data_IF_868538037436
#
_entry.id   IF_868538037436
#
_cell.length_a   1.000
_cell.length_b   1.000
_cell.length_c   1.000
_cell.angle_alpha   90.00
_cell.angle_beta   90.00
_cell.angle_gamma   90.00
#
_symmetry.space_group_name_H-M   'P 1'
#
loop_
_entity.id
_entity.type
_entity.pdbx_description
1 polymer ?
#
# COMPACT_ATOMS: atom_id res chain seq x y z
N UNK A 1 -5.11 -5.67 16.26
CA UNK A 1 -3.88 -4.67 15.55
C UNK A 1 -3.40 -5.13 14.26
N UNK A 2 -3.26 -4.81 12.83
CA UNK A 2 -3.18 -5.36 11.88
C UNK A 2 -2.29 -4.90 11.29
N UNK A 3 -0.99 -5.88 10.84
CA UNK A 3 0.16 -5.23 10.20
C UNK A 3 0.38 -6.08 9.48
N UNK A 4 0.42 -5.61 7.97
CA UNK A 4 0.63 -5.57 6.57
C UNK A 4 2.44 -5.94 6.19
N UNK A 5 2.50 -6.90 5.76
CA UNK A 5 4.29 -7.21 5.18
C UNK A 5 4.89 -5.90 4.16
N UNK A 6 5.78 -5.32 4.45
CA UNK A 6 6.75 -4.06 4.37
C UNK A 6 6.31 -3.94 2.49
N UNK A 7 6.71 -4.93 1.68
CA UNK A 7 6.69 -4.91 0.28
C UNK A 7 5.03 -4.55 -0.41
N UNK A 8 3.81 -4.85 -0.12
CA UNK A 8 2.57 -4.49 -0.07
C UNK A 8 2.33 -3.40 0.17
N UNK A 9 2.80 -2.98 1.41
CA UNK A 9 3.02 -1.55 1.77
C UNK A 9 3.22 -0.30 1.37
N UNK A 10 4.73 -0.76 0.76
CA UNK A 10 5.39 0.19 -0.17
C UNK A 10 5.02 0.49 -1.27
N UNK A 11 4.26 -0.60 -1.86
CA UNK A 11 3.05 -0.64 -3.26
C UNK A 11 1.96 0.41 -3.14
N UNK A 12 1.45 0.09 -1.99
CA UNK A 12 0.04 0.70 -1.70
C UNK A 12 0.38 2.12 -1.03
N UNK A 13 1.18 3.07 -0.47
CA UNK A 13 1.66 4.13 -0.61
C UNK A 13 2.45 4.74 -1.45
N UNK A 14 2.88 3.82 -2.91
CA UNK A 14 3.07 4.36 -3.58
C UNK A 14 2.32 4.97 -4.61
N UNK A 15 0.84 4.08 -4.69
CA UNK A 15 -0.24 4.06 -5.68
C UNK A 15 -1.21 5.90 -4.68
N UNK A 16 -0.94 5.82 -3.22
CA UNK A 16 -1.60 6.94 -2.76
C UNK A 16 -0.47 7.86 -3.16
N UNK A 17 0.57 8.43 -2.67
CA UNK A 17 1.33 9.04 -3.17
C UNK A 17 0.57 9.97 -4.35
N UNK A 18 1.30 8.72 -5.46
CA UNK A 18 0.72 9.60 -6.97
C UNK A 18 -0.63 9.47 -7.14
N UNK A 19 -1.80 9.31 -6.34
CA UNK A 19 -3.02 10.01 -6.22
C UNK A 19 -3.45 11.61 -6.03
N UNK A 20 -1.95 11.36 -4.57
CA UNK A 20 -1.81 13.00 -3.57
C UNK A 20 -0.87 13.84 -4.73
N UNK A 21 -0.74 13.48 -5.90
CA UNK A 21 0.04 14.95 -6.36
C UNK A 21 1.72 14.13 -6.70
N UNK A 22 2.04 13.22 -5.76
CA UNK A 22 3.75 13.51 -5.74
C UNK A 22 4.19 12.79 -7.08
N UNK A 23 5.36 13.58 -7.56
CA UNK A 23 5.93 13.46 -8.37
C UNK A 23 7.21 12.36 -8.43
N UNK A 24 7.69 11.66 -9.57
CA UNK A 24 8.35 10.65 -9.63
C UNK A 24 10.28 10.88 -8.51
N UNK A 25 10.58 12.27 -8.23
CA UNK A 25 11.55 12.58 -7.58
C UNK A 25 11.33 12.47 -5.81
N UNK A 26 9.85 12.30 -5.63
CA UNK A 26 9.24 12.30 -4.20
C UNK A 26 8.71 11.11 -4.08
N UNK A 27 8.82 10.19 -4.56
CA UNK A 27 8.55 9.17 -4.45
C UNK A 27 9.30 8.27 -3.55
N UNK A 28 9.12 7.82 -2.10
CA UNK A 28 10.01 7.34 -1.12
C UNK A 28 10.84 5.82 -1.59
N UNK A 29 12.52 6.32 -1.44
CA UNK A 29 13.04 4.79 -1.57
C UNK A 29 12.54 3.80 -1.11
N UNK A 30 12.76 2.90 -1.74
CA UNK A 30 12.36 1.59 -0.99
C UNK A 30 12.76 0.98 0.62
N UNK A 31 14.08 2.18 1.05
CA UNK A 31 14.65 1.82 2.17
C UNK A 31 14.43 3.33 3.00
N UNK A 32 13.22 3.96 2.64
CA UNK A 32 12.83 4.63 3.40
C UNK A 32 11.14 4.61 4.03
N UNK A 33 10.93 3.24 3.86
CA UNK A 33 9.23 2.69 4.37
C UNK A 33 9.91 2.37 5.09
N UNK A 34 9.27 2.42 6.20
CA UNK A 34 9.20 2.08 7.82
C UNK A 34 7.67 1.29 8.23
N UNK A 35 8.04 0.63 8.47
CA UNK A 35 6.90 -0.49 9.37
C UNK A 35 6.20 0.00 10.52
N UNK A 36 7.10 0.96 11.41
CA UNK A 36 6.89 1.65 12.66
C UNK A 36 5.98 0.82 13.98
N UNK A 37 5.52 -0.51 13.24
CA UNK A 37 4.33 -1.21 13.85
C UNK A 37 5.11 -2.41 15.24
N UNK A 38 6.66 -2.25 14.88
CA UNK A 38 6.70 -2.96 16.64
C UNK A 38 6.54 -1.81 17.79
N UNK A 39 7.18 -0.59 17.63
CA UNK A 39 7.21 0.42 18.59
C UNK A 39 5.64 0.63 19.35
N UNK A 40 4.49 0.55 18.00
CA UNK A 40 3.29 0.60 18.59
C UNK A 40 2.83 -0.77 18.91
N UNK A 41 3.07 -1.74 18.84
CA UNK A 41 3.43 -3.46 19.64
C UNK A 41 3.53 -3.14 21.06
N UNK A 42 5.01 -2.72 21.15
CA UNK A 42 5.90 -2.66 22.26
C UNK A 42 4.95 -1.28 23.64
N UNK A 43 4.27 -0.89 22.66
CA UNK A 43 4.16 0.14 23.43
C UNK A 43 2.36 -0.34 24.10
N UNK A 44 1.64 -0.83 23.04
CA UNK A 44 0.50 -1.24 23.36
C UNK A 44 0.50 -2.40 24.61
N UNK A 45 1.71 -3.24 24.42
CA UNK A 45 1.65 -4.46 25.48
C UNK A 45 2.09 -4.41 26.75
N UNK A 46 2.22 -3.05 26.60
CA UNK A 46 3.03 -2.45 28.02
C UNK A 46 1.99 -2.05 28.44
N UNK A 47 1.10 -1.34 28.22
CA UNK A 47 0.02 -0.62 28.66
C UNK A 47 -1.35 -1.43 29.07
N UNK A 48 -1.56 -2.36 28.24
CA UNK A 48 -2.40 -3.33 28.22
C UNK A 48 -2.28 -5.11 28.86
N UNK A 49 -1.00 -5.06 28.96
CA UNK A 49 -0.77 -6.43 28.98
C UNK A 49 -0.54 -7.29 27.33
N UNK A 50 0.18 -8.11 27.28
CA UNK A 50 0.45 -9.12 26.27
C UNK A 50 -0.89 -9.71 25.46
N UNK A 51 -1.28 -10.49 26.42
CA UNK A 51 -2.81 -11.47 26.43
C UNK A 51 -3.55 -10.44 25.82
N UNK A 52 -4.29 -9.15 26.13
CA UNK A 52 -4.86 -8.24 25.30
C UNK A 52 -4.97 -7.63 24.25
N UNK A 53 -3.22 -7.99 23.57
CA UNK A 53 -3.21 -7.30 22.43
C UNK A 53 -3.01 -8.19 21.35
N UNK A 54 -3.63 -8.40 20.68
CA UNK A 54 -4.12 -9.36 19.25
C UNK A 54 -3.43 -8.94 17.96
N UNK A 55 -2.47 -8.54 17.84
CA UNK A 55 -1.82 -8.49 16.43
C UNK A 55 -2.47 -9.53 15.61
N UNK A 56 -2.35 -9.17 14.26
CA UNK A 56 -2.24 -10.24 13.51
C UNK A 56 -1.89 -9.76 11.43
N UNK A 57 -1.67 -10.66 11.08
CA UNK A 57 -0.75 -10.34 9.36
C UNK A 57 -2.13 -9.87 8.59
N UNK A 58 -1.83 -8.60 8.02
CA UNK A 58 -2.71 -8.39 7.07
C UNK A 58 -2.33 -8.85 5.95
N UNK A 59 -2.76 -9.82 5.36
CA UNK A 59 -2.75 -10.86 4.21
C UNK A 59 -4.10 -11.24 4.11
N UNK A 60 -4.29 -11.38 2.65
CA UNK A 60 -5.72 -11.97 2.62
C UNK A 60 -5.64 -13.33 2.72
N UNK A 61 -4.68 -14.32 2.79
CA UNK A 61 -4.50 -15.76 3.06
C UNK A 61 -4.83 -16.19 5.15
N UNK A 62 -4.70 -14.89 5.21
CA UNK A 62 -4.55 -15.05 6.63
C UNK A 62 -5.76 -14.14 7.61
N UNK A 63 -6.19 -13.62 6.63
CA UNK A 63 -8.13 -12.79 7.01
C UNK A 63 -8.95 -13.88 6.92
N UNK A 64 -10.05 -13.88 7.74
CA UNK A 64 -11.19 -15.00 7.59
C UNK A 64 -11.91 -14.61 6.56
N UNK A 65 -12.32 -15.26 5.70
CA UNK A 65 -13.01 -15.10 4.29
C UNK A 65 -12.07 -14.15 3.44
N UNK A 66 -10.58 -14.19 3.84
CA UNK A 66 -10.09 -12.83 2.90
C UNK A 66 -10.16 -11.02 3.05
N UNK A 67 -11.24 -11.22 4.11
CA UNK A 67 -11.53 -10.04 4.44
C UNK A 67 -10.91 -8.97 6.34
N UNK A 68 -10.61 -8.52 6.18
CA UNK A 68 -10.25 -7.46 7.06
C UNK A 68 -11.45 -7.12 8.23
N UNK A 69 -12.88 -6.79 8.29
CA UNK A 69 -13.64 -6.24 8.62
C UNK A 69 -13.99 -7.88 9.15
N UNK A 70 -14.79 -8.80 7.93
CA UNK A 70 -14.88 -10.17 8.51
C UNK A 70 -14.44 -10.99 9.47
N UNK A 71 -12.73 -10.97 9.37
CA UNK A 71 -11.65 -11.26 10.13
C UNK A 71 -12.00 -10.36 11.90
N UNK A 72 -12.45 -8.90 11.64
CA UNK A 72 -12.32 -8.29 12.69
C UNK A 72 -13.47 -8.94 13.99
N UNK A 73 -14.77 -9.13 13.09
CA UNK A 73 -15.89 -9.65 13.79
C UNK A 73 -16.27 -11.02 14.47
N UNK A 74 -15.36 -12.04 13.41
CA UNK A 74 -15.03 -13.05 14.07
C UNK A 74 -13.77 -12.90 15.26
N UNK A 75 -12.87 -12.07 15.47
CA UNK A 75 -12.27 -11.71 16.64
C UNK A 75 -13.19 -11.49 17.81
N UNK A 76 -13.99 -10.09 17.68
CA UNK A 76 -14.61 -9.96 18.65
C UNK A 76 -15.59 -11.17 18.87
N UNK A 77 -16.28 -11.50 18.30
CA UNK A 77 -17.45 -13.22 18.47
C UNK A 77 -16.63 -13.72 19.35
N UNK A 78 -15.15 -13.87 18.92
CA UNK A 78 -14.44 -14.99 20.20
C UNK A 78 -14.19 -14.54 21.56
N UNK A 79 -13.87 -12.96 21.38
CA UNK A 79 -13.51 -12.41 22.76
C UNK A 79 -15.19 -12.69 23.53
N UNK A 80 -15.99 -12.25 22.95
CA UNK A 80 -17.41 -12.24 23.58
C UNK A 80 -18.17 -13.43 23.96
N UNK A 81 -17.63 -14.43 23.26
CA UNK A 81 -18.33 -16.54 23.53
C UNK A 81 -19.42 -16.44 22.70
N UNK A 82 -19.45 -15.59 21.46
CA UNK A 82 -21.04 -15.10 20.65
C UNK A 82 -20.90 -14.89 19.36
N UNK A 83 -21.86 -15.31 18.35
CA UNK A 83 -21.12 -14.82 16.93
C UNK A 83 -21.56 -13.42 17.07
N UNK A 84 -21.13 -12.43 15.89
CA UNK A 84 -20.67 -11.35 15.79
C UNK A 84 -20.89 -10.96 14.27
N UNK A 85 -21.57 -10.49 13.61
CA UNK A 85 -21.70 -10.26 12.50
C UNK A 85 -21.73 -8.30 11.94
N UNK A 86 -21.45 -7.96 11.09
CA UNK A 86 -21.61 -6.61 10.47
C UNK A 86 -23.20 -6.56 10.31
N UNK A 87 -23.44 -5.16 10.54
CA UNK A 87 -24.89 -4.80 10.54
C UNK A 87 -25.55 -4.37 9.16
N UNK A 88 -24.30 -4.17 7.89
CA UNK A 88 -23.93 -4.07 6.21
C UNK A 88 -23.00 -4.78 5.80
N UNK A 89 -23.68 -5.14 4.88
CA UNK A 89 -22.28 -5.73 3.88
C UNK A 89 -21.21 -4.54 3.91
N UNK A 90 -20.00 -5.66 4.09
CA UNK A 90 -18.72 -4.74 3.76
C UNK A 90 -18.36 -4.51 2.44
N UNK A 91 -18.12 -3.35 1.99
CA UNK A 91 -17.76 -2.74 0.63
C UNK A 91 -16.21 -2.35 0.97
N UNK A 92 -15.68 -3.00 0.25
CA UNK A 92 -14.35 -2.43 0.14
C UNK A 92 -14.09 -0.77 -0.55
N UNK A 93 -13.63 0.47 0.26
CA UNK A 93 -13.98 1.39 -0.46
C UNK A 93 -12.50 1.62 -0.49
N UNK A 94 -11.58 1.19 -0.16
CA UNK A 94 -10.02 2.09 -0.68
C UNK A 94 -9.40 0.93 -2.04
N UNK A 95 -9.88 0.77 -2.90
CA UNK A 95 -9.42 0.33 -3.85
C UNK A 95 -8.31 1.17 -4.78
N UNK A 96 -7.44 0.21 -4.90
CA UNK A 96 -6.26 1.01 -5.80
C UNK A 96 -6.78 1.50 -6.71
N UNK A 97 -5.74 2.48 -7.91
CA UNK A 97 -6.08 2.19 -9.00
C UNK A 97 -5.74 1.07 -9.83
N UNK A 98 -5.60 1.27 -11.05
CA UNK A 98 -5.14 -0.04 -12.18
C UNK A 98 -3.53 0.64 -12.36
N UNK A 99 -2.51 0.06 -12.65
CA UNK A 99 -1.20 0.30 -12.63
C UNK A 99 -1.00 1.62 -14.03
N UNK A 100 -1.89 1.11 -15.05
CA UNK A 100 -1.88 2.30 -16.53
C UNK A 100 -2.72 3.48 -15.94
N UNK A 101 -3.26 3.45 -14.95
CA UNK A 101 -4.15 4.93 -13.99
C UNK A 101 -3.14 5.47 -13.47
N UNK A 102 -2.50 4.56 -11.99
CA UNK A 102 -1.70 5.48 -11.39
C UNK A 102 -0.57 5.76 -12.04
N UNK A 103 0.07 5.26 -13.01
CA UNK A 103 1.34 5.88 -14.14
C UNK A 103 0.87 6.73 -14.89
N UNK A 104 0.16 7.09 -15.32
CA UNK A 104 -0.50 7.83 -16.06
C UNK A 104 -0.77 9.01 -15.03
N UNK A 105 -0.93 9.41 -13.92
CA UNK A 105 -1.26 10.14 -13.03
C UNK A 105 -0.15 10.63 -13.10
N UNK A 106 0.90 10.00 -12.75
CA UNK A 106 2.11 10.42 -12.55
C UNK A 106 2.96 11.12 -13.19
N UNK A 107 3.07 10.69 -14.63
CA UNK A 107 3.17 11.76 -15.55
C UNK A 107 2.42 12.75 -15.89
N UNK A 108 1.05 13.17 -15.22
CA UNK A 108 0.16 14.27 -14.80
C UNK A 108 1.11 15.14 -14.34
N UNK A 109 1.21 14.58 -12.79
CA UNK A 109 2.12 15.22 -12.01
C UNK A 109 3.31 16.12 -12.04
N UNK A 110 4.29 15.36 -12.98
CA UNK A 110 5.38 16.23 -13.90
C UNK A 110 4.72 17.62 -14.64
N UNK A 111 4.02 17.28 -14.89
CA UNK A 111 3.67 18.16 -16.08
C UNK A 111 2.60 19.62 -15.26
N UNK A 112 1.69 19.55 -14.30
CA UNK A 112 1.15 20.08 -13.26
C UNK A 112 2.04 21.13 -12.64
N UNK A 113 1.86 22.22 -13.01
CA UNK A 113 2.67 23.28 -11.64
C UNK A 113 1.98 22.92 -10.37
N UNK A 114 2.66 23.24 -9.67
CA UNK A 114 2.35 22.96 -8.58
C UNK A 114 1.23 24.12 -7.69
N UNK A 115 0.02 24.09 -7.38
CA UNK A 115 -0.74 24.96 -6.85
C UNK A 115 0.40 25.55 -5.95
N UNK A 116 0.65 27.13 -6.38
CA UNK A 116 0.87 28.60 -6.09
C UNK A 116 0.52 28.90 -4.20
N UNK A 117 1.08 29.69 -4.05
CA UNK A 117 0.71 30.12 -2.25
C UNK A 117 -0.69 30.62 -2.54
N UNK A 118 -1.41 30.80 -3.85
CA UNK A 118 -2.69 30.92 -4.11
C UNK A 118 -3.81 29.78 -4.40
N UNK A 119 -3.15 28.55 -4.06
CA UNK A 119 -4.30 27.08 -4.03
C UNK A 119 -5.33 27.83 -4.89
N UNK A 120 -5.42 27.30 -6.51
CA UNK A 120 -6.50 27.28 -7.24
C UNK A 120 -7.46 26.09 -6.86
N UNK A 121 -8.36 26.73 -5.88
CA UNK A 121 -9.44 25.35 -5.60
C UNK A 121 -10.47 24.80 -6.84
N UNK A 122 -10.32 25.31 -7.80
CA UNK A 122 -10.66 24.93 -9.36
C UNK A 122 -9.62 23.62 -9.75
N UNK A 123 -8.50 24.39 -9.92
CA UNK A 123 -7.50 22.92 -10.01
C UNK A 123 -7.86 21.57 -9.36
N UNK A 124 -8.01 21.76 -7.98
CA UNK A 124 -8.29 21.00 -6.24
C UNK A 124 -9.36 20.10 -7.22
N UNK A 125 -10.46 20.78 -7.52
CA UNK A 125 -11.78 20.05 -7.99
C UNK A 125 -11.80 19.07 -9.13
N UNK A 126 -11.10 19.94 -9.93
CA UNK A 126 -10.31 19.07 -11.51
C UNK A 126 -9.70 17.77 -11.39
N UNK A 127 -8.65 18.24 -10.54
CA UNK A 127 -8.21 16.76 -10.04
C UNK A 127 -8.56 16.04 -9.41
N UNK A 128 -9.84 16.07 -8.50
CA UNK A 128 -11.18 15.70 -7.97
C UNK A 128 -11.53 14.47 -8.59
N UNK A 129 -12.62 15.51 -9.53
CA UNK A 129 -13.37 15.10 -10.63
C UNK A 129 -12.37 13.71 -11.68
N UNK A 130 -11.35 14.09 -11.50
CA UNK A 130 -10.40 13.01 -12.68
C UNK A 130 -10.73 11.93 -12.07
N UNK A 131 -9.81 11.97 -10.63
CA UNK A 131 -9.61 10.80 -10.25
C UNK A 131 -11.00 10.00 -9.73
N UNK A 132 -11.94 10.76 -9.89
CA UNK A 132 -13.33 10.01 -9.45
C UNK A 132 -14.07 9.06 -10.84
N UNK A 133 -14.15 9.87 -11.97
CA UNK A 133 -14.07 9.49 -13.05
C UNK A 133 -13.45 8.44 -13.49
N UNK A 134 -12.31 8.12 -13.55
CA UNK A 134 -11.19 7.02 -13.51
C UNK A 134 -11.41 5.91 -12.48
N UNK A 135 -12.16 6.29 -10.87
CA UNK A 135 -12.51 4.94 -9.89
C UNK A 135 -13.37 4.64 -10.61
N UNK A 136 -14.53 5.09 -11.22
CA UNK A 136 -15.85 4.52 -11.67
C UNK A 136 -16.04 4.29 -12.91
N UNK A 137 -14.77 4.42 -14.09
CA UNK A 137 -14.61 3.51 -15.28
C UNK A 137 -14.96 2.71 -15.07
N UNK A 138 -15.93 1.66 -15.83
CA UNK A 138 -16.19 0.13 -15.98
C UNK A 138 -15.00 -0.61 -16.68
N UNK A 139 -14.32 0.67 -18.02
CA UNK A 139 -13.40 -0.05 -18.63
C UNK A 139 -12.03 0.00 -18.23
N UNK A 140 -11.88 0.03 -16.86
CA UNK A 140 -10.42 0.57 -16.00
C UNK A 140 -10.52 -0.59 -14.80
N UNK A 141 -11.70 -1.74 -14.94
CA UNK A 141 -12.11 -2.52 -13.66
C UNK A 141 -11.02 -3.76 -13.54
N UNK A 142 -10.83 -4.17 -15.03
CA UNK A 142 -10.46 -5.34 -15.24
C UNK A 142 -8.63 -4.83 -15.12
N UNK A 143 -8.20 -4.06 -15.19
CA UNK A 143 -6.98 -3.59 -16.10
C UNK A 143 -5.93 -4.07 -14.34
N UNK A 144 -4.51 -4.45 -14.91
CA UNK A 144 -3.67 -4.80 -13.69
C UNK A 144 -3.95 -3.85 -12.92
N UNK A 145 -3.23 -4.47 -11.60
CA UNK A 145 -2.73 -3.53 -10.33
C UNK A 145 -1.54 -3.51 -10.40
N UNK A 146 -0.68 -2.32 -9.76
CA UNK A 146 0.75 -2.12 -9.69
C UNK A 146 1.20 -3.37 -9.72
N UNK A 147 2.07 -4.25 -9.97
CA UNK A 147 2.77 -5.40 -10.02
C UNK A 147 3.87 -5.26 -8.62
N UNK A 148 3.93 -6.55 -8.32
CA UNK A 148 4.96 -6.45 -6.75
C UNK A 148 6.57 -5.76 -7.54
N UNK A 149 7.14 -5.15 -6.69
CA UNK A 149 8.47 -4.72 -7.20
C UNK A 149 9.09 -6.27 -7.49
N UNK A 150 10.72 -5.91 -8.20
CA UNK A 150 11.47 -6.83 -8.52
C UNK A 150 12.36 -7.52 -7.44
N UNK A 151 12.88 -8.43 -7.31
CA UNK A 151 13.56 -9.46 -5.88
C UNK A 151 14.42 -8.50 -5.54
N UNK A 152 15.01 -7.45 -5.97
CA UNK A 152 16.26 -6.77 -5.16
C UNK A 152 15.33 -5.37 -4.57
N UNK A 153 14.31 -5.19 -5.52
CA UNK A 153 13.57 -3.80 -4.43
C UNK A 153 12.92 -4.47 -3.47
N UNK A 154 12.76 -5.41 -3.87
CA UNK A 154 11.46 -6.29 -2.11
C UNK A 154 12.80 -6.84 -1.12
N UNK A 155 13.64 -7.04 -1.19
CA UNK A 155 14.85 -7.26 -0.49
C UNK A 155 15.58 -6.08 0.04
N UNK A 156 15.40 -5.17 -0.36
CA UNK A 156 15.80 -3.51 -0.06
C UNK A 156 14.70 -2.87 0.72
N UNK A 157 13.58 -3.29 0.45
CA UNK A 157 12.83 -2.47 1.49
C UNK A 157 12.20 -3.64 2.93
N UNK A 158 12.78 -5.00 2.98
CA UNK A 158 12.98 -5.95 4.12
C UNK A 158 13.99 -5.83 4.85
N UNK A 159 14.95 -5.20 3.99
CA UNK A 159 16.36 -5.33 4.59
C UNK A 159 16.59 -4.05 5.56
N UNK A 160 15.47 -2.57 5.02
CA UNK A 160 15.07 -1.58 5.90
C UNK A 160 14.29 -1.61 6.91
N UNK A 161 13.69 -2.66 6.76
CA UNK A 161 12.64 -2.99 7.76
C UNK A 161 12.73 -3.82 9.22
N UNK A 162 13.95 -4.62 8.89
CA UNK A 162 14.81 -5.77 9.22
C UNK A 162 14.12 -5.94 10.98
N UNK A 163 14.80 -5.28 11.77
CA UNK A 163 14.57 -5.56 13.35
C UNK A 163 12.94 -5.36 13.16
N UNK A 164 12.55 -4.52 12.71
CA UNK A 164 10.76 -4.48 13.08
C UNK A 164 9.92 -6.34 12.44
N UNK A 165 10.43 -6.75 10.89
CA UNK A 165 10.51 -7.81 10.73
C UNK A 165 10.58 -9.22 11.87
N UNK A 166 11.62 -9.02 12.43
CA UNK A 166 12.38 -9.73 12.98
C UNK A 166 11.81 -9.86 14.75
N UNK A 167 11.73 -8.46 14.87
CA UNK A 167 10.66 -8.75 16.35
C UNK A 167 9.01 -9.07 16.07
N UNK A 168 8.28 -8.79 15.02
CA UNK A 168 6.97 -9.00 14.67
C UNK A 168 7.19 -10.56 14.32
N UNK A 169 7.92 -11.23 13.88
CA UNK A 169 7.85 -12.38 13.46
C UNK A 169 8.04 -13.32 15.03
N UNK A 170 8.77 -12.93 15.90
CA UNK A 170 8.98 -13.77 17.74
C UNK A 170 7.76 -13.58 18.35
N UNK A 171 6.78 -12.45 17.52
CA UNK A 171 5.90 -12.40 18.27
C UNK A 171 4.46 -12.51 17.49
N UNK A 172 4.58 -12.98 16.26
CA UNK A 172 3.72 -12.26 15.61
C UNK A 172 2.64 -14.10 15.75
N UNK A 173 1.29 -13.80 15.40
CA UNK A 173 0.44 -14.66 15.46
C UNK A 173 0.37 -16.00 14.77
N UNK A 174 0.25 -17.24 15.58
CA UNK A 174 0.45 -18.55 14.51
C UNK A 174 1.53 -18.63 13.81
N UNK A 175 3.10 -19.08 14.56
CA UNK A 175 4.21 -18.57 13.51
C UNK A 175 4.55 -19.78 12.43
N UNK A 176 2.89 -19.92 12.32
CA UNK A 176 3.13 -20.52 10.80
C UNK A 176 3.07 -20.04 9.62
N UNK A 177 2.97 -18.69 9.77
CA UNK A 177 2.83 -17.75 8.57
C UNK A 177 3.48 -16.34 8.92
N UNK A 178 5.11 -16.53 8.96
CA UNK A 178 5.67 -15.06 9.40
C UNK A 178 5.82 -14.09 8.10
N UNK A 179 6.31 -13.11 8.14
CA UNK A 179 6.83 -12.01 7.32
C UNK A 179 7.98 -12.77 6.67
N UNK A 180 8.35 -12.71 5.67
CA UNK A 180 9.32 -12.72 4.85
C UNK A 180 10.56 -11.99 5.19
N UNK A 181 11.37 -12.05 5.81
CA UNK A 181 13.26 -11.61 6.15
C UNK A 181 13.82 -11.51 4.84
N UNK A 182 14.47 -10.55 4.66
CA UNK A 182 15.97 -9.66 4.13
C UNK A 182 16.25 -11.68 3.65
N UNK A 183 16.89 -11.11 2.02
CA UNK A 183 17.80 -12.19 1.57
C UNK A 183 18.87 -12.05 1.10
N UNK A 184 19.65 -10.60 1.66
CA UNK A 184 20.94 -10.40 2.44
C UNK A 184 21.17 -9.57 3.10
N UNK A 185 22.18 -9.81 3.70
CA UNK A 185 22.75 -8.80 4.88
C UNK A 185 23.39 -7.98 4.33
N UNK A 186 23.70 -7.33 3.13
CA UNK A 186 24.72 -6.38 2.27
C UNK A 186 23.70 -5.48 2.88
N UNK A 187 24.96 -4.03 2.30
CA UNK A 187 24.37 -2.74 2.58
C UNK A 187 23.90 -1.71 1.33
N UNK A 188 22.74 -1.24 1.83
CA UNK A 188 21.63 -0.77 0.98
C UNK A 188 22.32 -0.07 -0.33
N UNK A 189 22.02 -0.31 -1.62
CA UNK A 189 22.21 0.63 -2.85
C UNK A 189 22.52 1.90 -2.42
N UNK A 190 22.90 2.58 -3.17
CA UNK A 190 23.57 4.05 -2.73
C UNK A 190 21.79 4.51 -3.38
N UNK A 191 21.39 5.99 -2.74
CA UNK A 191 20.01 6.29 -3.35
C UNK A 191 19.59 6.43 -4.75
N UNK A 192 21.06 6.67 -5.72
CA UNK A 192 20.79 7.49 -6.94
C UNK A 192 20.03 5.37 -7.60
N UNK A 193 21.15 4.66 -7.28
CA UNK A 193 20.56 3.25 -7.91
C UNK A 193 19.60 2.84 -7.23
N UNK A 194 18.96 3.23 -6.47
CA UNK A 194 17.41 2.68 -5.83
C UNK A 194 16.45 3.79 -6.35
N UNK A 195 16.72 4.87 -7.21
CA UNK A 195 16.05 5.67 -7.88
C UNK A 195 15.57 5.45 -8.78
N UNK A 196 16.31 4.87 -9.48
CA UNK A 196 16.62 4.15 -10.32
C UNK A 196 15.66 2.84 -10.90
N UNK A 197 16.04 2.06 -9.79
CA UNK A 197 15.49 0.75 -10.37
C UNK A 197 14.03 0.94 -9.85
N UNK A 198 13.56 1.79 -8.72
CA UNK A 198 12.16 2.45 -8.82
C UNK A 198 11.62 2.87 -10.15
N UNK A 199 12.10 3.93 -11.24
CA UNK A 199 12.03 4.34 -11.64
C UNK A 199 11.62 3.14 -12.82
N UNK A 200 12.52 2.69 -13.08
CA UNK A 200 12.45 1.09 -14.18
C UNK A 200 11.19 0.34 -13.91
N UNK A 201 11.06 0.01 -12.73
CA UNK A 201 10.10 -0.68 -12.11
C UNK A 201 8.97 -0.44 -12.96
N UNK A 202 8.71 1.14 -12.12
CA UNK A 202 7.10 1.84 -12.82
C UNK A 202 7.09 1.86 -14.02
N UNK A 203 8.01 2.45 -14.76
CA UNK A 203 7.72 2.72 -16.15
C UNK A 203 7.74 1.54 -16.98
N UNK A 204 8.74 0.09 -16.58
CA UNK A 204 8.04 -0.57 -17.26
C UNK A 204 6.87 -1.57 -17.03
N UNK A 205 6.33 -1.10 -16.22
CA UNK A 205 4.92 -1.68 -16.57
C UNK A 205 3.58 -0.71 -17.44
N UNK A 206 4.09 0.08 -18.07
CA UNK A 206 3.57 1.02 -19.06
C UNK A 206 3.24 0.12 -19.82
N UNK A 207 1.74 -0.07 -20.62
CA UNK A 207 1.18 -1.34 -21.60
C UNK A 207 0.42 0.60 -22.53
N UNK A 208 0.60 0.70 -23.60
CA UNK A 208 0.08 1.69 -24.37
C UNK A 208 -1.16 1.37 -24.60
N UNK A 209 -1.70 0.07 -24.65
CA UNK A 209 -3.03 -0.22 -24.95
C UNK A 209 -3.97 -0.06 -23.69
N UNK A 210 -3.24 0.15 -22.18
CA UNK A 210 -3.61 0.23 -21.41
C UNK A 210 -4.16 1.39 -21.37
N UNK A 211 -2.83 1.92 -21.26
CA UNK A 211 -3.03 3.71 -21.28
C UNK A 211 -3.96 4.39 -21.84
N UNK A 212 -4.23 3.78 -23.26
CA UNK A 212 -4.93 4.59 -24.07
C UNK A 212 -6.54 4.15 -23.77
N UNK A 213 -7.36 3.35 -22.78
CA UNK A 213 -8.34 2.95 -22.01
C UNK A 213 -8.29 4.10 -21.07
N UNK A 214 -7.40 4.42 -20.26
CA UNK A 214 -7.28 5.11 -19.68
C UNK A 214 -7.34 6.69 -19.38
N UNK A 215 -6.54 7.27 -20.69
CA UNK A 215 -6.97 8.39 -21.43
C UNK A 215 -7.99 8.63 -21.90
N UNK A 216 -9.03 7.21 -22.46
CA UNK A 216 -10.33 7.54 -23.14
C UNK A 216 -11.30 7.66 -21.55
N UNK A 217 -11.18 7.03 -20.49
CA UNK A 217 -11.82 7.58 -19.71
C UNK A 217 -11.70 8.67 -18.84
N UNK A 218 -10.57 9.33 -19.25
CA UNK A 218 -10.08 10.82 -18.24
C UNK A 218 -11.15 11.70 -18.92
N UNK A 219 -11.42 11.01 -20.13
CA UNK A 219 -12.25 12.71 -21.35
C UNK A 219 -13.71 12.79 -20.72
N UNK A 220 -13.88 14.04 -20.28
CA UNK A 220 -15.41 14.18 -19.86
C UNK A 220 -15.94 13.72 -20.89
#
# INVERSE_FOLDING_TARGET
MYVRDPVPLYRSALDQLIRDGARLAELPLPAQVTLGSADTLRRYRQQLGAENVILRRFDRACLEGGDLLTDLYRQIGQIHGQPVAPAHPVRSTNESFSAAATLWILTLNEGFERLGNTGDARQIQHRHALLERLRHAPDLKDLPKLADPPPGIRDWIRRANREDIAFLNQHAFDRTRPMEAPASDAPLPPEAEQRQAVRDWLLGQLNPGDLARVMAAALP
#
